data_IF_373075820935
#
_entry.id   IF_373075820935
#
_cell.length_a   1.000
_cell.length_b   1.000
_cell.length_c   1.000
_cell.angle_alpha   90.00
_cell.angle_beta   90.00
_cell.angle_gamma   90.00
#
_symmetry.space_group_name_H-M   'P 1'
#
loop_
_entity.id
_entity.type
_entity.pdbx_description
1 polymer ?
#
# COMPACT_ATOMS: atom_id res chain seq x y z
N UNK A 1 -20.38 -20.74 5.79
CA UNK A 1 -21.43 -19.63 4.91
C UNK A 1 -20.50 -19.13 3.80
N UNK A 2 -20.98 -18.33 2.25
CA UNK A 2 -20.43 -17.56 1.47
C UNK A 2 -20.46 -16.60 1.54
N UNK A 3 -21.46 -15.69 1.66
CA UNK A 3 -21.68 -14.35 1.76
C UNK A 3 -22.53 -14.02 3.44
N UNK A 4 -22.53 -12.99 3.46
CA UNK A 4 -23.75 -12.51 4.71
C UNK A 4 -24.84 -12.32 4.26
N UNK A 5 -26.04 -12.41 5.50
CA UNK A 5 -27.21 -12.59 5.09
C UNK A 5 -27.90 -11.18 4.93
N UNK A 6 -27.13 -9.86 5.63
CA UNK A 6 -27.81 -8.87 5.51
C UNK A 6 -27.42 -7.85 4.12
N UNK A 7 -28.38 -6.71 3.61
CA UNK A 7 -28.35 -5.88 2.33
C UNK A 7 -27.34 -5.02 3.11
N UNK A 8 -27.66 -3.90 4.56
CA UNK A 8 -27.77 -2.71 4.90
C UNK A 8 -26.59 -3.28 6.20
N UNK A 9 -25.39 -2.98 6.39
CA UNK A 9 -24.77 -3.31 7.35
C UNK A 9 -25.52 -3.07 9.07
N UNK A 10 -26.24 -2.07 8.96
CA UNK A 10 -27.33 -1.99 10.53
C UNK A 10 -27.81 -3.48 10.80
N UNK A 11 -28.30 -3.78 10.06
CA UNK A 11 -28.94 -5.50 9.84
C UNK A 11 -28.65 -6.59 9.84
N UNK A 12 -26.72 -6.48 10.28
CA UNK A 12 -26.23 -7.89 10.10
C UNK A 12 -26.06 -7.97 11.97
N UNK A 13 -26.29 -9.52 11.99
CA UNK A 13 -25.74 -10.30 13.29
C UNK A 13 -24.43 -10.67 13.47
N UNK A 14 -24.41 -11.17 14.72
CA UNK A 14 -22.66 -11.71 14.91
C UNK A 14 -22.00 -12.74 14.03
N UNK A 15 -23.39 -13.43 13.58
CA UNK A 15 -22.37 -14.90 12.79
C UNK A 15 -21.89 -13.91 11.62
N UNK A 16 -22.67 -13.21 10.83
CA UNK A 16 -22.43 -12.48 10.16
C UNK A 16 -20.75 -11.44 9.73
N UNK A 17 -20.72 -10.99 11.41
CA UNK A 17 -19.52 -10.12 11.81
C UNK A 17 -18.57 -11.07 11.75
N UNK A 18 -18.84 -12.09 12.65
CA UNK A 18 -17.95 -13.34 12.75
C UNK A 18 -17.07 -13.82 11.59
N UNK A 19 -18.05 -14.09 10.47
CA UNK A 19 -17.46 -14.61 9.12
C UNK A 19 -16.62 -12.96 8.48
N UNK A 20 -17.23 -11.71 8.60
CA UNK A 20 -16.59 -10.82 7.97
C UNK A 20 -15.14 -10.77 8.39
N UNK A 21 -14.96 -10.72 9.94
CA UNK A 21 -13.63 -10.09 10.09
C UNK A 21 -12.73 -11.60 9.82
N UNK A 22 -13.16 -12.92 9.94
CA UNK A 22 -12.02 -13.64 9.38
C UNK A 22 -11.51 -12.99 8.12
N UNK A 23 -12.55 -12.37 7.18
CA UNK A 23 -12.08 -12.04 5.63
C UNK A 23 -10.62 -10.73 5.63
N UNK A 24 -11.66 -10.05 6.61
CA UNK A 24 -11.07 -9.01 6.25
C UNK A 24 -9.79 -8.91 7.31
N UNK A 25 -9.76 -9.67 8.32
CA UNK A 25 -8.08 -9.95 8.83
C UNK A 25 -7.32 -10.65 7.73
N UNK A 26 -7.92 -12.16 7.38
CA UNK A 26 -7.25 -12.56 5.79
C UNK A 26 -6.33 -11.25 4.65
N UNK A 27 -7.44 -10.54 4.31
CA UNK A 27 -7.12 -9.17 3.52
C UNK A 27 -6.42 -8.64 4.16
N UNK A 28 -6.29 -8.20 5.00
CA UNK A 28 -5.21 -7.11 5.78
C UNK A 28 -3.73 -7.56 5.66
N UNK A 29 -3.67 -8.96 6.06
CA UNK A 29 -2.63 -9.32 6.04
C UNK A 29 -2.01 -10.06 4.53
N UNK A 30 -2.64 -9.17 3.96
CA UNK A 30 -2.01 -9.72 2.16
C UNK A 30 -1.62 -8.14 1.66
N UNK A 31 -1.50 -6.94 2.80
CA UNK A 31 -1.81 -5.33 2.26
C UNK A 31 0.00 -5.40 1.48
N UNK A 32 0.82 -6.02 2.56
CA UNK A 32 2.33 -6.10 1.85
C UNK A 32 2.83 -6.55 0.38
N UNK A 33 1.72 -7.57 -0.18
CA UNK A 33 1.54 -8.13 -1.45
C UNK A 33 0.97 -6.75 -2.46
N UNK A 34 0.02 -6.45 -2.19
CA UNK A 34 -0.82 -5.48 -2.47
C UNK A 34 0.11 -4.07 -2.69
N UNK A 35 0.87 -3.84 -1.86
CA UNK A 35 2.05 -2.71 -1.77
C UNK A 35 3.24 -3.02 -3.10
N UNK A 36 3.56 -4.07 -3.12
CA UNK A 36 4.48 -4.62 -4.24
C UNK A 36 4.45 -4.16 -5.71
N UNK A 37 2.77 -4.74 -5.60
CA UNK A 37 2.02 -5.02 -7.09
C UNK A 37 1.95 -3.41 -7.20
N UNK A 38 1.03 -2.75 -6.16
CA UNK A 38 1.55 -1.14 -6.87
C UNK A 38 2.89 -0.59 -7.41
N UNK A 39 4.20 -0.70 -6.03
CA UNK A 39 4.99 -0.47 -6.31
C UNK A 39 5.66 -0.70 -8.32
N UNK A 40 5.35 -1.70 -8.83
CA UNK A 40 5.81 -1.92 -10.08
C UNK A 40 4.54 -1.07 -11.05
N UNK A 41 3.40 -0.63 -10.59
CA UNK A 41 2.15 0.25 -11.46
C UNK A 41 3.20 1.64 -11.50
N UNK A 42 4.12 1.82 -10.43
CA UNK A 42 4.72 3.36 -10.70
C UNK A 42 6.07 3.42 -12.01
N UNK A 43 5.70 2.28 -12.68
CA UNK A 43 6.89 2.09 -13.86
C UNK A 43 5.79 2.83 -15.41
N UNK A 44 4.44 3.04 -15.05
CA UNK A 44 3.75 3.10 -15.74
C UNK A 44 3.11 4.97 -15.90
N UNK A 45 3.70 5.30 -14.94
CA UNK A 45 3.26 6.75 -13.91
C UNK A 45 3.47 7.74 -14.94
N UNK A 46 3.50 9.26 -14.70
CA UNK A 46 3.75 10.30 -14.72
C UNK A 46 4.63 10.55 -16.27
N UNK A 47 3.87 10.97 -17.26
CA UNK A 47 4.72 11.14 -18.80
C UNK A 47 5.65 12.35 -18.42
N UNK A 48 7.05 12.25 -18.82
CA UNK A 48 7.56 13.47 -18.80
C UNK A 48 8.78 13.39 -18.40
N UNK A 49 8.84 12.79 -16.67
CA UNK A 49 10.39 12.52 -16.61
C UNK A 49 11.27 11.38 -17.28
N UNK A 50 12.50 11.41 -17.00
CA UNK A 50 13.91 10.34 -18.44
C UNK A 50 13.58 9.04 -17.50
N UNK A 51 12.91 8.96 -16.01
CA UNK A 51 13.45 8.01 -15.57
C UNK A 51 11.68 7.94 -14.50
N UNK A 52 11.28 6.44 -14.58
CA UNK A 52 9.71 6.35 -13.85
C UNK A 52 9.93 6.67 -13.02
N UNK A 53 8.54 6.60 -12.46
CA UNK A 53 8.53 7.03 -10.42
C UNK A 53 8.39 5.32 -10.21
N UNK A 54 8.70 4.22 -10.30
CA UNK A 54 9.59 3.13 -9.58
C UNK A 54 11.22 3.10 -9.84
N UNK A 55 11.55 3.46 -11.24
CA UNK A 55 12.81 3.61 -10.98
C UNK A 55 13.38 5.03 -9.69
N UNK A 56 12.95 6.05 -9.47
CA UNK A 56 13.56 6.52 -8.21
C UNK A 56 13.12 6.37 -7.10
N UNK A 57 12.18 5.88 -7.29
CA UNK A 57 11.85 4.91 -5.57
C UNK A 57 13.45 3.75 -5.21
N UNK A 58 13.40 3.12 -6.10
CA UNK A 58 14.59 2.04 -6.39
C UNK A 58 15.70 2.57 -6.21
N UNK A 59 16.10 3.72 -6.85
CA UNK A 59 17.13 4.52 -6.67
C UNK A 59 17.67 5.48 -5.24
N UNK A 60 16.05 5.76 -4.63
CA UNK A 60 16.27 6.24 -3.47
C UNK A 60 16.24 5.19 -2.26
N UNK A 61 15.65 3.90 -2.25
CA UNK A 61 16.08 2.78 -1.27
C UNK A 61 17.31 2.01 -1.43
N UNK A 62 17.94 2.15 -3.00
CA UNK A 62 19.03 1.12 -3.06
C UNK A 62 20.27 2.36 -2.18
N UNK A 63 20.06 3.60 -2.44
CA UNK A 63 21.00 4.65 -2.10
C UNK A 63 20.95 4.49 -0.34
N UNK A 64 19.87 4.11 0.10
CA UNK A 64 19.58 4.16 1.80
C UNK A 64 20.52 2.94 2.05
N UNK A 65 20.28 1.47 1.36
CA UNK A 65 20.62 0.36 1.70
C UNK A 65 22.08 0.39 1.47
N UNK A 66 22.95 1.37 0.77
CA UNK A 66 24.63 1.23 0.28
C UNK A 66 24.82 1.65 1.33
N UNK A 67 24.05 3.25 2.27
CA UNK A 67 24.24 3.78 3.42
C UNK A 67 24.44 3.05 4.43
N UNK A 68 23.86 1.91 4.22
CA UNK A 68 23.79 1.16 5.52
C UNK A 68 22.47 1.47 6.61
N UNK A 69 21.68 2.01 6.48
CA UNK A 69 20.41 2.39 6.89
C UNK A 69 19.73 0.98 7.21
N UNK A 70 19.07 1.44 8.08
CA UNK A 70 17.95 0.09 9.09
C UNK A 70 16.74 -0.04 7.78
N UNK A 71 15.98 -1.29 8.12
CA UNK A 71 15.24 -1.80 7.65
C UNK A 71 14.16 -0.71 7.18
N UNK A 72 13.59 -0.36 8.15
CA UNK A 72 11.88 0.92 7.92
C UNK A 72 12.58 2.12 6.97
N UNK A 73 13.72 2.67 7.53
CA UNK A 73 14.56 3.50 6.53
C UNK A 73 14.27 3.40 5.43
N UNK A 74 14.96 2.01 4.85
CA UNK A 74 14.72 1.18 3.48
C UNK A 74 13.18 1.11 2.53
N UNK A 75 12.34 0.72 3.59
CA UNK A 75 11.22 0.65 3.32
C UNK A 75 10.08 1.73 3.30
N UNK A 76 10.68 2.48 4.03
CA UNK A 76 9.87 4.30 3.36
C UNK A 76 10.66 4.74 2.67
N UNK A 77 12.07 4.64 2.09
CA UNK A 77 12.33 5.07 0.79
C UNK A 77 11.78 4.84 -0.35
N UNK A 78 11.80 3.00 -0.23
CA UNK A 78 10.96 2.67 -1.30
C UNK A 78 9.88 3.04 -1.57
N UNK A 79 8.66 2.76 -0.45
CA UNK A 79 7.64 3.39 -0.98
C UNK A 79 6.90 5.06 -0.98
N UNK A 80 7.71 5.85 -0.60
CA UNK A 80 7.74 6.91 -0.24
C UNK A 80 6.87 7.88 -1.50
N UNK A 81 7.05 7.39 -2.43
CA UNK A 81 6.15 7.63 -3.46
C UNK A 81 4.90 6.80 -3.99
N UNK A 82 4.51 5.97 -3.32
CA UNK A 82 3.32 4.91 -3.34
C UNK A 82 1.94 5.78 -3.71
N UNK A 83 2.00 6.53 -2.68
CA UNK A 83 0.73 7.75 -3.15
C UNK A 83 0.30 8.40 -4.17
N UNK A 84 1.67 7.91 -5.20
CA UNK A 84 1.25 8.91 -6.33
C UNK A 84 0.15 9.03 -7.69
N UNK A 85 0.00 7.72 -7.77
CA UNK A 85 -1.37 7.14 -8.34
C UNK A 85 -2.58 7.76 -7.98
N UNK A 86 -2.34 7.85 -6.75
CA UNK A 86 -4.37 8.09 -6.12
C UNK A 86 -4.28 9.41 -5.32
N UNK A 87 -2.99 10.27 -5.11
CA UNK A 87 -3.18 11.68 -4.74
C UNK A 87 -2.12 12.20 -4.75
N UNK A 88 -1.95 12.75 -6.07
CA UNK A 88 -0.43 13.27 -6.74
C UNK A 88 0.00 14.37 -5.79
N UNK A 89 -0.93 15.21 -5.10
CA UNK A 89 -0.73 16.53 -4.59
C UNK A 89 -0.24 16.44 -2.90
N UNK A 90 -0.23 15.07 -3.01
CA UNK A 90 -0.63 14.60 -1.27
C UNK A 90 0.15 13.62 -0.79
N UNK A 91 0.64 12.82 -1.45
CA UNK A 91 1.29 11.60 -2.11
C UNK A 91 1.85 11.04 -0.99
N UNK A 92 2.63 12.21 -0.74
CA UNK A 92 3.55 11.90 1.25
C UNK A 92 2.62 11.58 1.98
N UNK A 93 1.30 11.73 2.60
CA UNK A 93 0.83 12.43 3.28
C UNK A 93 0.35 11.07 3.37
N UNK A 94 -0.35 10.43 1.94
CA UNK A 94 -1.12 9.71 1.70
C UNK A 94 -0.29 8.29 1.62
N UNK A 95 0.89 8.52 1.35
CA UNK A 95 1.83 7.43 1.15
C UNK A 95 2.21 7.30 2.95
N UNK A 96 2.76 7.83 3.59
CA UNK A 96 2.50 7.96 5.45
C UNK A 96 1.78 7.09 5.55
N UNK A 97 0.06 7.53 5.54
CA UNK A 97 -0.83 7.04 5.95
C UNK A 97 -1.37 5.66 6.12
N UNK A 98 -0.77 5.41 5.09
CA UNK A 98 -0.58 3.43 4.49
C UNK A 98 0.64 2.80 5.50
N UNK A 99 1.87 3.95 5.65
CA UNK A 99 3.00 2.66 6.32
C UNK A 99 2.76 2.88 7.79
N UNK A 100 1.91 3.77 8.25
CA UNK A 100 1.83 3.97 9.79
C UNK A 100 1.20 2.30 10.45
N UNK A 101 2.19 2.37 11.74
CA UNK A 101 1.82 1.09 11.83
C UNK A 101 0.51 0.35 12.53
#
# INVERSE_FOLDING_TARGET
MTTVKFTAMKDGDRDDYEFLTAHEIDYAARTGERLLDALVQLDAGLSGYKITRLGHSLQAATRAWRDGADTDWIACALLHDIGDIYAPYNHDEYAASILKP
#
